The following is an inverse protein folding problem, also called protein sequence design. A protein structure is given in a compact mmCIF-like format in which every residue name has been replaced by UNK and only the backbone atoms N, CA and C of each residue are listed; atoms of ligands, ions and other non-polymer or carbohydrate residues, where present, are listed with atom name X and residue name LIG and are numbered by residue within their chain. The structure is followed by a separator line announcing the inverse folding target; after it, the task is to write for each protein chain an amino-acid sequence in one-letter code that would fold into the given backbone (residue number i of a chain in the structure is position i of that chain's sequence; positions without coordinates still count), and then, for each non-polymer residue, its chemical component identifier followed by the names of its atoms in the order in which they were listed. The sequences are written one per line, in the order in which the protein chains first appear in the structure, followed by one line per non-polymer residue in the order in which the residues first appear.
data_IF_293663528546
#
_entry.id   IF_293663528546
#
_cell.length_a   1.000
_cell.length_b   1.000
_cell.length_c   1.000
_cell.angle_alpha   90.00
_cell.angle_beta   90.00
_cell.angle_gamma   90.00
#
_symmetry.space_group_name_H-M   'P 1'
#
loop_
_entity.id
_entity.type
_entity.pdbx_description
1 polymer ?
#
# COMPACT_ATOMS: atom_id res chain seq x y z
N UNK A 1 9.06 -4.30 -28.21
CA UNK A 1 9.76 -3.92 -27.48
C UNK A 1 10.89 -2.11 -28.01
N UNK A 2 10.60 -0.94 -27.20
CA UNK A 2 10.57 0.05 -27.65
C UNK A 2 12.12 0.71 -26.90
N UNK A 3 13.16 0.67 -27.68
CA UNK A 3 14.68 0.84 -27.17
C UNK A 3 14.24 2.47 -26.93
N UNK A 4 15.29 2.55 -25.83
CA UNK A 4 15.26 4.03 -25.60
C UNK A 4 16.01 5.07 -27.08
N UNK A 5 16.52 4.82 -27.62
CA UNK A 5 17.34 5.35 -28.92
C UNK A 5 16.10 5.56 -29.90
N UNK A 6 14.75 5.44 -29.85
CA UNK A 6 13.68 5.43 -30.51
C UNK A 6 12.58 6.62 -30.13
N UNK A 7 12.62 6.76 -28.61
CA UNK A 7 12.16 8.22 -28.51
C UNK A 7 12.48 8.94 -28.74
N UNK A 8 11.15 10.19 -28.91
CA UNK A 8 11.69 11.71 -28.66
C UNK A 8 12.33 11.92 -26.97
N UNK A 9 12.93 12.94 -27.25
CA UNK A 9 14.43 12.84 -26.28
C UNK A 9 12.96 14.00 -25.42
N UNK A 10 12.18 14.54 -25.25
CA UNK A 10 11.07 15.43 -24.69
C UNK A 10 10.66 14.43 -23.53
N UNK A 11 9.95 13.30 -24.50
CA UNK A 11 9.32 12.03 -23.67
C UNK A 11 9.78 11.38 -22.70
N UNK A 12 11.42 11.15 -23.37
CA UNK A 12 12.64 10.18 -22.42
C UNK A 12 12.68 11.45 -20.57
N UNK A 13 12.78 12.73 -21.14
CA UNK A 13 12.81 13.66 -20.39
C UNK A 13 11.64 13.62 -19.74
N UNK A 14 10.88 13.64 -20.13
CA UNK A 14 9.23 13.57 -19.45
C UNK A 14 8.83 12.72 -18.25
N UNK A 15 9.27 11.04 -19.15
CA UNK A 15 9.76 9.91 -18.34
C UNK A 15 10.25 10.02 -17.01
N UNK A 16 11.81 10.42 -17.39
CA UNK A 16 12.83 10.62 -15.86
C UNK A 16 12.25 11.25 -15.13
N UNK A 17 11.10 12.76 -15.76
CA UNK A 17 11.16 13.67 -14.22
C UNK A 17 9.71 13.20 -13.72
N UNK A 18 9.02 12.34 -14.49
CA UNK A 18 7.92 11.66 -13.57
C UNK A 18 8.31 10.61 -13.01
N UNK A 19 9.10 9.82 -13.04
CA UNK A 19 9.45 8.48 -12.22
C UNK A 19 10.45 8.87 -11.19
N UNK A 20 11.18 10.11 -11.05
CA UNK A 20 12.36 9.99 -10.94
C UNK A 20 13.35 9.25 -10.98
N UNK A 21 13.43 8.40 -12.09
CA UNK A 21 14.44 7.50 -12.35
C UNK A 21 15.78 8.59 -13.15
N UNK A 22 16.68 8.15 -12.79
CA UNK A 22 17.80 8.62 -13.48
C UNK A 22 18.08 8.58 -15.21
N UNK A 23 19.50 8.82 -15.70
CA UNK A 23 19.44 7.98 -16.85
C UNK A 23 19.98 6.38 -17.10
N UNK A 24 19.42 5.83 -16.62
CA UNK A 24 19.94 4.60 -16.18
C UNK A 24 18.29 3.74 -16.64
N UNK A 25 17.41 4.21 -17.34
CA UNK A 25 16.20 3.78 -17.35
C UNK A 25 16.34 2.53 -18.90
N UNK A 26 16.17 1.65 -18.45
CA UNK A 26 16.57 -0.05 -19.21
C UNK A 26 15.15 0.07 -20.34
N UNK A 27 14.65 -0.61 -20.31
CA UNK A 27 13.62 -0.98 -21.57
C UNK A 27 11.86 -0.16 -21.47
N UNK A 28 10.89 -0.02 -22.34
CA UNK A 28 9.21 0.79 -21.82
C UNK A 28 8.77 -0.22 -22.12
N UNK A 29 8.02 -0.82 -21.09
CA UNK A 29 6.52 -1.89 -21.63
C UNK A 29 5.79 -1.26 -21.13
N UNK A 30 4.70 -1.08 -22.44
CA UNK A 30 3.42 -0.64 -22.20
C UNK A 30 2.27 -1.45 -22.37
N UNK A 31 1.24 -1.05 -21.23
CA UNK A 31 0.24 -1.83 -21.02
C UNK A 31 -0.91 -0.92 -21.11
N UNK A 32 -2.28 -1.43 -21.87
CA UNK A 32 -3.27 -0.65 -21.88
C UNK A 32 -4.47 -1.42 -22.02
N UNK A 33 -5.50 -1.41 -21.68
CA UNK A 33 -6.74 -2.29 -21.79
C UNK A 33 -7.13 -2.89 -22.77
N UNK A 34 -7.58 -3.70 -23.10
CA UNK A 34 -7.99 -4.32 -24.38
C UNK A 34 -9.62 -3.83 -24.73
N UNK A 35 -9.96 -2.97 -24.19
CA UNK A 35 -11.62 -2.65 -24.15
C UNK A 35 -12.09 -1.65 -25.17
N UNK A 36 -12.83 -1.55 -25.80
CA UNK A 36 -13.62 -0.47 -26.93
C UNK A 36 -12.80 0.84 -26.64
N UNK A 37 -13.07 1.58 -25.31
CA UNK A 37 -13.06 3.02 -24.89
C UNK A 37 -11.26 3.33 -25.31
N UNK A 38 -10.82 2.31 -24.63
CA UNK A 38 -9.42 2.50 -25.32
C UNK A 38 -8.17 2.24 -26.62
N UNK A 39 -9.63 1.58 -27.04
CA UNK A 39 -9.08 0.92 -28.99
C UNK A 39 -8.29 2.19 -29.14
N UNK A 40 -9.15 3.40 -29.16
CA UNK A 40 -8.63 4.69 -30.06
C UNK A 40 -7.27 5.05 -30.01
N UNK A 41 -7.40 5.38 -28.39
CA UNK A 41 -6.11 5.99 -27.72
C UNK A 41 -5.15 4.49 -27.79
N UNK A 42 -5.03 3.42 -28.04
CA UNK A 42 -4.37 1.69 -28.00
C UNK A 42 -3.60 2.21 -29.69
N UNK A 43 -4.45 2.65 -30.78
CA UNK A 43 -4.25 2.52 -32.00
C UNK A 43 -3.44 3.97 -32.38
N UNK A 44 -3.86 4.72 -31.63
CA UNK A 44 -3.21 6.17 -31.49
C UNK A 44 -1.77 6.15 -31.52
N UNK A 45 -1.02 5.33 -30.29
CA UNK A 45 -0.10 4.81 -29.48
C UNK A 45 0.85 3.97 -30.40
N UNK A 46 0.16 3.07 -30.85
CA UNK A 46 0.42 2.37 -31.35
C UNK A 46 1.16 3.13 -33.20
N UNK A 47 -0.08 3.65 -33.56
CA UNK A 47 0.35 4.45 -35.12
C UNK A 47 1.57 5.45 -34.74
N UNK A 48 1.60 6.25 -33.76
CA UNK A 48 2.19 7.60 -33.50
C UNK A 48 3.85 7.22 -32.66
N UNK A 49 3.75 6.25 -31.27
CA UNK A 49 4.99 5.84 -31.48
C UNK A 49 5.99 4.64 -32.36
N UNK A 50 5.01 4.07 -33.07
CA UNK A 50 5.73 3.13 -34.12
C UNK A 50 5.71 1.91 -33.22
N UNK A 51 4.86 1.45 -32.14
CA UNK A 51 4.86 0.50 -31.58
C UNK A 51 4.91 -1.21 -31.81
N UNK A 52 3.68 -1.19 -32.76
CA UNK A 52 3.22 -2.35 -33.04
C UNK A 52 2.26 -3.00 -32.30
N UNK A 53 2.54 -4.46 -32.71
CA UNK A 53 2.20 -5.37 -31.48
C UNK A 53 2.25 -5.26 -30.04
N UNK A 54 3.65 -4.47 -29.53
CA UNK A 54 3.87 -4.80 -28.40
C UNK A 54 3.35 -4.09 -27.14
N UNK A 55 2.14 -3.62 -27.17
CA UNK A 55 1.08 -2.74 -26.36
C UNK A 55 0.39 -4.14 -25.53
N UNK A 56 0.44 -4.42 -24.13
CA UNK A 56 -0.07 -5.56 -23.48
C UNK A 56 -1.40 -5.40 -22.98
N UNK A 57 -2.33 -6.20 -22.89
CA UNK A 57 -3.53 -6.05 -22.32
C UNK A 57 -3.83 -5.73 -20.76
N UNK A 58 -2.78 -7.08 -20.17
CA UNK A 58 -2.79 -7.21 -18.75
C UNK A 58 -1.44 -6.94 -18.23
N UNK A 59 -1.22 -7.08 -16.74
CA UNK A 59 -0.33 -6.50 -16.38
C UNK A 59 0.67 -7.46 -16.00
N UNK A 60 0.35 -8.75 -15.77
CA UNK A 60 0.76 -9.84 -16.12
C UNK A 60 1.71 -10.09 -17.21
N UNK A 61 1.14 -9.79 -18.63
CA UNK A 61 1.44 -9.85 -19.74
C UNK A 61 2.87 -9.01 -20.29
N UNK A 62 2.64 -7.82 -19.69
CA UNK A 62 3.57 -6.67 -19.30
C UNK A 62 4.91 -6.90 -18.83
N UNK A 63 4.59 -7.30 -17.24
CA UNK A 63 5.43 -8.16 -16.12
C UNK A 63 6.37 -9.18 -16.86
N UNK A 64 5.85 -9.83 -17.96
CA UNK A 64 6.73 -11.14 -18.13
C UNK A 64 8.10 -11.01 -19.54
N UNK A 65 7.29 -9.31 -19.80
CA UNK A 65 8.71 -8.68 -20.97
C UNK A 65 9.64 -7.95 -19.89
N UNK A 66 9.50 -7.29 -18.79
CA UNK A 66 10.74 -7.08 -17.60
C UNK A 66 11.80 -7.97 -17.56
N UNK A 67 12.66 -7.37 -17.93
CA UNK A 67 14.40 -8.25 -17.29
C UNK A 67 15.11 -7.88 -16.25
N UNK A 68 15.09 -8.36 -15.14
CA UNK A 68 15.56 -8.70 -13.69
C UNK A 68 17.22 -7.37 -13.78
N UNK A 69 17.10 -6.78 -12.84
CA UNK A 69 18.03 -5.81 -12.73
C UNK A 69 18.49 -4.86 -14.29
N UNK A 70 17.95 -4.51 -14.68
CA UNK A 70 18.07 -3.57 -15.94
C UNK A 70 17.30 -2.26 -16.16
N UNK A 71 16.04 -2.10 -14.85
CA UNK A 71 15.95 -0.95 -15.04
C UNK A 71 14.78 -0.32 -15.86
N UNK A 72 14.09 -1.33 -15.95
CA UNK A 72 13.03 -1.64 -16.90
C UNK A 72 11.47 -0.56 -15.95
N UNK A 73 10.85 -0.24 -16.92
CA UNK A 73 9.45 -0.03 -16.53
C UNK A 73 8.36 -0.06 -17.16
N UNK A 74 7.52 -0.55 -16.77
CA UNK A 74 6.01 -0.74 -17.04
C UNK A 74 5.23 0.39 -16.88
N UNK A 75 5.08 1.11 -18.29
CA UNK A 75 3.98 2.09 -18.10
C UNK A 75 2.53 1.98 -18.07
N UNK A 76 1.50 2.31 -17.49
CA UNK A 76 0.17 1.34 -17.51
C UNK A 76 -0.51 2.87 -18.15
N UNK A 77 -1.39 2.37 -18.49
CA UNK A 77 -2.44 3.38 -19.67
C UNK A 77 -3.45 3.53 -18.38
N UNK A 78 -4.27 4.87 -18.60
CA UNK A 78 -5.94 4.80 -17.68
C UNK A 78 -6.69 3.64 -17.92
N UNK A 79 -7.25 3.14 -17.13
CA UNK A 79 -8.29 1.91 -16.90
C UNK A 79 -8.03 0.84 -15.73
N UNK A 80 -8.86 -0.07 -15.65
CA UNK A 80 -9.32 -0.73 -14.59
C UNK A 80 -8.92 -2.32 -15.86
N UNK A 81 -7.60 -2.96 -14.61
CA UNK A 81 -6.97 -4.28 -14.86
C UNK A 81 -7.43 -5.38 -14.31
N UNK A 82 -7.93 -6.43 -14.73
CA UNK A 82 -8.79 -7.41 -14.11
C UNK A 82 -7.38 -8.41 -14.06
N UNK A 83 -6.43 -8.96 -12.99
CA UNK A 83 -6.11 -10.14 -12.84
C UNK A 83 -6.04 -11.74 -12.33
N UNK A 84 -6.63 -11.98 -12.82
CA UNK A 84 -6.95 -13.87 -12.49
C UNK A 84 -5.92 -14.42 -11.54
N UNK A 85 -4.79 -14.03 -11.58
CA UNK A 85 -3.39 -14.63 -11.13
C UNK A 85 -3.00 -13.60 -10.03
N UNK A 86 -2.11 -13.86 -9.18
CA UNK A 86 -1.11 -12.98 -8.54
C UNK A 86 0.02 -12.86 -9.40
N UNK A 87 0.18 -11.22 -9.43
CA UNK A 87 1.50 -10.73 -9.90
C UNK A 87 2.39 -11.22 -8.99
N UNK A 88 3.38 -11.91 -9.50
CA UNK A 88 4.75 -12.52 -8.45
C UNK A 88 5.56 -11.41 -8.97
N UNK A 89 5.89 -10.30 -8.48
CA UNK A 89 7.22 -9.08 -9.04
C UNK A 89 8.29 -9.70 -8.27
N UNK A 90 9.07 -10.18 -8.66
CA UNK A 90 10.36 -10.90 -8.24
C UNK A 90 11.43 -10.05 -8.63
N UNK A 91 10.99 -9.53 -9.99
CA UNK A 91 12.69 -8.67 -10.48
C UNK A 91 12.73 -7.59 -9.72
N UNK A 92 14.70 -7.69 -9.54
CA UNK A 92 14.49 -6.45 -8.94
C UNK A 92 14.86 -5.40 -9.79
N UNK A 93 14.97 -4.20 -9.48
CA UNK A 93 15.12 -2.64 -10.27
C UNK A 93 14.09 -3.08 -11.36
N UNK A 94 12.97 -3.15 -10.97
CA UNK A 94 11.60 -2.76 -12.18
C UNK A 94 10.48 -2.30 -11.70
N UNK A 95 9.92 -1.26 -12.37
CA UNK A 95 9.41 -0.46 -12.01
C UNK A 95 7.93 -0.56 -12.91
N UNK A 96 6.90 0.28 -11.57
CA UNK A 96 5.35 0.19 -12.22
C UNK A 96 5.05 1.61 -12.45
N UNK A 97 4.32 2.25 -13.09
CA UNK A 97 4.00 3.72 -13.64
C UNK A 97 2.88 3.67 -14.13
N UNK A 98 1.83 3.79 -13.26
CA UNK A 98 0.54 4.17 -13.95
C UNK A 98 0.44 6.04 -15.00
N UNK A 99 -0.04 5.94 -15.81
CA UNK A 99 -0.24 7.14 -16.81
C UNK A 99 -1.44 8.05 -16.00
N UNK A 100 -1.90 7.91 -15.09
CA UNK A 100 -3.21 8.63 -15.17
C UNK A 100 -2.57 10.09 -14.12
N UNK A 101 -3.84 10.85 -13.81
CA UNK A 101 -3.46 11.90 -13.60
C UNK A 101 -3.07 11.85 -11.82
N UNK A 102 -2.34 12.67 -11.23
CA UNK A 102 -2.34 12.27 -9.63
C UNK A 102 -4.03 12.57 -8.82
N UNK A 103 -4.06 11.26 -8.53
CA UNK A 103 -5.24 11.23 -7.63
C UNK A 103 -4.42 10.74 -6.26
N UNK A 104 -5.34 11.77 -5.17
CA UNK A 104 -5.18 11.88 -4.25
C UNK A 104 -6.18 11.09 -2.74
N UNK A 105 -6.93 10.26 -3.59
CA UNK A 105 -7.59 9.20 -2.78
C UNK A 105 -7.85 8.05 -3.52
N UNK A 106 -7.46 6.97 -2.28
CA UNK A 106 -7.77 5.33 -2.62
C UNK A 106 -9.37 4.90 -2.95
N UNK A 107 -10.13 5.70 -3.51
CA UNK A 107 -11.14 5.24 -3.91
C UNK A 107 -11.11 4.55 -5.26
N UNK A 108 -12.05 3.70 -5.37
CA UNK A 108 -11.97 2.74 -6.65
C UNK A 108 -12.15 3.90 -7.73
N UNK A 109 -13.05 4.80 -7.66
CA UNK A 109 -13.90 5.63 -8.87
C UNK A 109 -12.52 6.31 -8.99
N UNK A 110 -11.57 6.65 -8.36
CA UNK A 110 -10.39 8.00 -8.08
C UNK A 110 -9.03 7.86 -8.89
N UNK A 111 -8.50 6.33 -8.92
CA UNK A 111 -7.49 6.39 -9.69
C UNK A 111 -7.73 6.11 -11.44
N UNK A 112 -7.10 6.35 -11.61
CA UNK A 112 -7.12 6.27 -13.07
C UNK A 112 -6.53 4.81 -13.86
N UNK A 113 -5.73 4.46 -13.13
CA UNK A 113 -4.78 3.75 -13.86
C UNK A 113 -5.33 2.36 -12.21
N UNK A 114 -6.22 1.46 -12.34
CA UNK A 114 -6.57 0.38 -11.14
C UNK A 114 -6.19 -0.77 -12.03
N UNK A 115 -5.04 -1.34 -10.60
CA UNK A 115 -5.12 -3.25 -10.75
C UNK A 115 -5.86 -4.01 -9.63
N UNK A 116 -6.62 -4.84 -10.01
CA UNK A 116 -7.44 -5.49 -9.20
C UNK A 116 -7.24 -7.26 -9.48
N UNK A 117 -8.35 -7.54 -8.50
CA UNK A 117 -8.51 -9.14 -8.64
C UNK A 117 -10.30 -9.28 -8.35
N UNK A 118 -11.00 -9.82 -8.54
CA UNK A 118 -12.14 -10.48 -8.34
C UNK A 118 -11.94 -11.89 -7.76
N UNK A 119 -11.23 -12.61 -8.61
CA UNK A 119 -11.02 -13.79 -8.11
C UNK A 119 -10.71 -14.58 -7.08
N UNK A 120 -11.63 -15.45 -6.52
CA UNK A 120 -10.83 -16.29 -4.80
C UNK A 120 -10.52 -16.71 -4.45
N UNK A 121 -9.83 -17.27 -5.39
CA UNK A 121 -8.61 -17.98 -5.31
C UNK A 121 -7.19 -17.39 -5.23
N UNK A 122 -7.40 -15.98 -5.10
CA UNK A 122 -5.89 -15.06 -5.53
C UNK A 122 -6.08 -14.14 -4.17
N UNK A 123 -4.52 -14.62 -3.71
CA UNK A 123 -4.42 -14.44 -2.25
C UNK A 123 -4.01 -12.55 -2.24
N UNK A 124 -3.01 -12.53 -2.97
CA UNK A 124 -2.20 -11.32 -3.14
C UNK A 124 -2.62 -10.63 -4.59
N UNK A 125 -3.06 -9.89 -4.95
CA UNK A 125 -3.71 -9.31 -6.59
C UNK A 125 -1.32 -8.86 -6.79
N UNK A 126 -0.92 -7.86 -6.25
CA UNK A 126 0.40 -8.15 -6.52
C UNK A 126 1.07 -8.60 -4.79
N UNK A 127 2.37 -9.67 -5.53
CA UNK A 127 2.98 -9.98 -4.26
C UNK A 127 4.75 -9.83 -4.97
N UNK A 128 5.23 -8.60 -4.30
CA UNK A 128 6.50 -8.03 -4.32
C UNK A 128 7.58 -8.65 -3.43
N UNK A 129 8.41 -9.44 -4.19
CA UNK A 129 9.59 -9.86 -3.94
C UNK A 129 10.50 -9.36 -4.41
N UNK A 130 11.00 -8.62 -5.44
CA UNK A 130 11.94 -7.67 -6.01
C UNK A 130 12.36 -6.80 -5.43
N UNK A 131 13.00 -6.53 -5.21
CA UNK A 131 14.58 -4.96 -4.57
C UNK A 131 14.41 -3.92 -5.36
N UNK A 132 14.29 -3.41 -4.83
CA UNK A 132 14.40 -1.22 -5.62
C UNK A 132 13.63 -1.26 -6.65
N UNK A 133 12.25 -1.83 -6.82
CA UNK A 133 11.16 -1.74 -6.84
C UNK A 133 10.55 -0.32 -7.12
N UNK A 134 10.10 0.50 -7.89
CA UNK A 134 9.11 1.89 -8.01
C UNK A 134 7.78 1.63 -8.20
N UNK A 135 6.59 1.79 -7.60
CA UNK A 135 5.60 2.15 -7.95
C UNK A 135 4.93 3.17 -7.97
N UNK A 136 3.80 3.71 -9.00
CA UNK A 136 3.76 5.51 -8.80
C UNK A 136 2.14 5.04 -9.06
N UNK A 137 1.35 6.30 -9.11
CA UNK A 137 0.59 6.57 -9.41
C UNK A 137 -0.83 5.59 -10.01
N UNK A 138 -0.56 4.58 -9.32
CA UNK A 138 -1.74 3.27 -9.26
C UNK A 138 -2.57 3.18 -8.14
N UNK A 139 -3.82 2.20 -7.89
CA UNK A 139 -4.89 1.92 -7.48
C UNK A 139 -4.44 0.18 -7.26
N UNK A 140 -4.35 -0.53 -6.43
CA UNK A 140 -4.39 -1.98 -6.67
C UNK A 140 -5.17 -2.50 -5.43
N UNK A 141 -5.95 -3.38 -5.66
CA UNK A 141 -7.60 -3.95 -5.26
C UNK A 141 -7.32 -5.26 -4.95
N UNK A 142 -8.07 -5.69 -3.96
CA UNK A 142 -8.53 -7.35 -3.88
C UNK A 142 -9.81 -7.09 -3.38
N UNK A 143 -10.47 -7.79 -4.08
CA UNK A 143 -11.75 -7.94 -4.31
C UNK A 143 -12.58 -9.75 -4.14
N UNK A 144 -11.51 -10.14 -3.86
CA UNK A 144 -11.75 -11.94 -4.06
C UNK A 144 -12.48 -12.27 -2.68
N UNK A 145 -13.49 -12.99 -2.95
CA UNK A 145 -15.12 -13.45 -2.34
C UNK A 145 -14.14 -14.34 -1.73
N UNK A 146 -13.47 -14.34 -1.25
CA UNK A 146 -13.19 -15.88 -0.17
C UNK A 146 -12.29 -15.31 0.80
N UNK A 147 -11.85 -15.59 2.74
CA UNK A 147 -11.04 -15.68 3.45
C UNK A 147 -9.42 -15.76 2.95
N UNK A 148 -9.41 -16.55 2.36
CA UNK A 148 -7.61 -16.57 1.69
C UNK A 148 -7.19 -15.29 0.85
N UNK A 149 -8.29 -14.01 0.36
CA UNK A 149 -7.69 -13.00 -0.36
C UNK A 149 -7.47 -12.26 0.89
N UNK A 150 -5.74 -12.13 1.33
CA UNK A 150 -5.59 -11.56 2.30
C UNK A 150 -5.09 -9.91 2.02
N UNK A 151 -4.34 -9.82 0.53
CA UNK A 151 -4.22 -8.42 0.58
C UNK A 151 -3.98 -7.75 -0.78
N UNK A 152 -4.11 -6.73 -1.42
CA UNK A 152 -3.99 -6.39 -2.96
C UNK A 152 -2.36 -5.90 -2.83
N UNK A 153 -1.55 -5.69 -1.98
CA UNK A 153 -0.12 -6.02 -2.00
C UNK A 153 0.16 -6.58 -1.02
N UNK A 154 0.91 -7.07 -0.95
CA UNK A 154 2.28 -8.00 -0.36
C UNK A 154 3.55 -7.35 -0.64
N UNK A 155 4.24 -7.11 0.39
CA UNK A 155 5.63 -6.48 0.07
C UNK A 155 6.89 -7.27 1.21
N UNK A 156 7.40 -7.89 0.08
CA UNK A 156 8.79 -9.13 0.69
C UNK A 156 9.89 -8.79 0.64
N UNK A 157 9.91 -7.40 -0.34
CA UNK A 157 11.49 -6.83 -0.99
C UNK A 157 11.97 -5.64 -0.21
N UNK A 158 13.75 -5.96 -0.51
CA UNK A 158 13.97 -4.58 0.10
C UNK A 158 13.85 -3.33 -0.78
N UNK A 159 14.04 -2.44 -0.13
CA UNK A 159 14.06 -0.71 -0.71
C UNK A 159 13.22 -0.35 -1.70
N UNK A 160 11.74 -1.07 -1.39
CA UNK A 160 10.89 -0.74 -2.64
C UNK A 160 10.30 0.64 -2.29
N UNK A 161 9.73 1.46 -3.35
CA UNK A 161 9.58 2.89 -3.37
C UNK A 161 8.10 2.75 -3.83
N UNK A 162 7.11 3.08 -2.63
CA UNK A 162 5.55 3.68 -3.43
C UNK A 162 5.44 4.85 -3.37
N UNK A 163 4.50 5.53 -4.67
CA UNK A 163 4.32 7.11 -4.35
C UNK A 163 2.79 7.54 -5.19
N UNK A 164 2.22 7.82 -4.42
CA UNK A 164 0.72 7.76 -5.12
C UNK A 164 -0.17 6.66 -5.27
N UNK A 165 -0.08 5.77 -4.46
CA UNK A 165 -0.15 4.47 -4.47
C UNK A 165 -1.98 4.26 -3.50
N UNK A 166 -2.56 3.86 -4.51
CA UNK A 166 -3.97 3.50 -3.13
C UNK A 166 -3.91 1.87 -3.47
N UNK A 167 -4.34 1.34 -1.65
CA UNK A 167 -4.25 0.00 -1.59
C UNK A 167 -5.75 -0.18 -1.04
N UNK A 168 -6.77 -0.80 -1.77
CA UNK A 168 -8.26 -1.72 -1.07
C UNK A 168 -8.23 -3.31 -1.09
N UNK A 169 -8.09 -3.37 0.18
CA UNK A 169 -8.16 -4.83 0.83
C UNK A 169 -9.68 -4.71 1.54
N UNK A 170 -10.51 -5.56 1.94
CA UNK A 170 -11.07 -5.89 2.67
C UNK A 170 -12.30 -5.44 2.43
N UNK A 171 -12.19 -5.64 0.88
CA UNK A 171 -13.49 -5.31 0.24
C UNK A 171 -14.98 -5.82 0.30
N UNK A 172 -14.58 -7.16 0.38
CA UNK A 172 -15.83 -8.77 0.54
C UNK A 172 -16.25 -8.33 2.42
N UNK A 173 -17.12 -9.51 2.64
CA UNK A 173 -17.94 -9.93 3.54
C UNK A 173 -17.07 -10.67 4.22
N UNK A 174 -16.50 -11.22 3.25
CA UNK A 174 -15.34 -12.88 4.29
C UNK A 174 -14.12 -12.30 4.02
N UNK A 175 -13.63 -10.72 3.76
CA UNK A 175 -12.15 -10.15 3.99
C UNK A 175 -12.51 -9.46 5.08
N UNK A 176 -13.30 -8.73 5.36
CA UNK A 176 -13.65 -8.29 6.72
C UNK A 176 -13.85 -8.99 7.66
N UNK A 177 -14.41 -10.15 7.71
CA UNK A 177 -14.58 -10.80 8.82
C UNK A 177 -13.18 -11.60 8.84
N UNK A 178 -12.36 -11.52 8.24
CA UNK A 178 -11.13 -12.75 8.76
C UNK A 178 -9.73 -11.71 9.24
N UNK A 179 -9.02 -12.11 9.72
CA UNK A 179 -7.87 -11.24 10.90
C UNK A 179 -6.54 -10.95 10.11
N UNK A 180 -6.43 -11.65 8.93
CA UNK A 180 -5.22 -11.94 8.17
C UNK A 180 -5.15 -11.26 7.18
N UNK A 181 -6.64 -10.56 6.62
CA UNK A 181 -7.09 -9.35 5.97
C UNK A 181 -6.76 -8.17 5.88
N UNK A 182 -5.63 -7.49 5.83
CA UNK A 182 -5.17 -6.15 4.89
C UNK A 182 -5.53 -5.70 4.10
N UNK A 183 -5.20 -4.11 3.72
CA UNK A 183 -4.83 -3.24 2.51
C UNK A 183 -3.75 -3.47 2.41
N UNK A 184 -2.69 -3.91 3.62
CA UNK A 184 -1.20 -4.06 2.57
C UNK A 184 -0.58 -4.75 4.05
N UNK A 185 0.09 -6.11 3.36
CA UNK A 185 1.13 -6.54 3.90
C UNK A 185 2.48 -6.12 4.09
N UNK A 186 3.38 -7.01 5.05
CA UNK A 186 4.47 -6.25 4.96
C UNK A 186 5.35 -7.13 5.78
N UNK A 187 6.14 -8.09 5.09
CA UNK A 187 6.69 -8.78 5.26
C UNK A 187 8.22 -8.92 6.37
N UNK A 188 9.17 -9.92 5.92
CA UNK A 188 10.17 -10.46 6.39
C UNK A 188 11.65 -9.20 5.84
N UNK A 189 11.47 -9.34 4.39
CA UNK A 189 12.71 -8.48 3.50
C UNK A 189 12.45 -7.34 3.37
N UNK A 190 10.68 -6.51 3.72
CA UNK A 190 10.22 -5.22 3.54
C UNK A 190 11.33 -3.89 3.85
N UNK A 191 12.56 -4.24 4.48
CA UNK A 191 13.49 -3.12 4.67
C UNK A 191 14.01 -2.07 4.10
N UNK A 192 13.67 -0.75 4.87
CA UNK A 192 13.65 0.38 3.62
C UNK A 192 13.20 0.76 2.66
N UNK A 193 11.71 0.18 3.00
CA UNK A 193 10.77 0.64 2.04
C UNK A 193 10.03 2.15 2.53
N UNK A 194 9.68 2.45 1.36
CA UNK A 194 8.92 3.89 1.77
C UNK A 194 7.49 4.22 1.08
N UNK A 195 6.72 4.73 1.51
CA UNK A 195 5.25 4.67 1.13
C UNK A 195 5.31 6.44 1.20
N UNK A 196 5.11 6.91 0.21
CA UNK A 196 4.86 8.69 0.04
C UNK A 196 3.53 8.97 -0.83
N UNK A 197 2.60 9.57 -0.01
CA UNK A 197 1.52 10.34 -0.95
C UNK A 197 0.79 9.13 -1.36
N UNK A 198 0.35 8.02 0.10
CA UNK A 198 -0.19 6.74 -0.46
C UNK A 198 -1.56 7.10 0.60
N UNK A 199 -2.83 6.34 0.04
CA UNK A 199 -3.86 6.28 0.55
C UNK A 199 -4.37 4.36 0.55
N UNK A 200 -4.30 4.22 2.40
CA UNK A 200 -4.52 2.81 2.72
C UNK A 200 -5.45 2.53 2.86
N UNK A 201 -5.95 1.35 2.90
CA UNK A 201 -7.54 1.17 3.23
C UNK A 201 -8.25 1.76 2.52
N UNK A 202 -9.75 1.91 3.27
CA UNK A 202 -11.14 2.55 2.66
C UNK A 202 -12.14 2.62 3.88
N UNK A 203 -12.78 3.84 3.55
CA UNK A 203 -13.73 4.22 4.34
C UNK A 203 -15.23 4.05 3.73
N UNK A 204 -15.36 3.50 2.71
CA UNK A 204 -16.73 3.74 2.13
C UNK A 204 -17.43 2.25 2.06
N UNK A 205 -16.51 1.14 2.39
CA UNK A 205 -17.51 -0.05 2.04
C UNK A 205 -17.79 -1.00 3.34
N UNK A 206 -17.78 -2.17 3.59
CA UNK A 206 -18.46 -2.95 4.56
C UNK A 206 -17.27 -2.95 6.06
N UNK A 207 -18.17 -2.41 6.84
CA UNK A 207 -17.44 -2.80 8.40
C UNK A 207 -16.54 -3.98 8.41
N UNK A 208 -14.87 -4.06 9.34
CA UNK A 208 -14.43 -5.05 9.51
C UNK A 208 -15.18 -5.41 10.55
N UNK A 209 -15.13 -6.39 11.08
CA UNK A 209 -15.71 -7.04 11.93
C UNK A 209 -14.49 -7.97 12.81
N UNK A 210 -13.65 -8.46 12.28
CA UNK A 210 -12.20 -9.21 12.72
C UNK A 210 -11.75 -8.64 13.24
N UNK A 211 -11.86 -9.09 14.70
CA UNK A 211 -11.07 -8.84 15.78
C UNK A 211 -9.12 -8.52 15.85
N UNK A 212 -8.28 -7.80 16.11
CA UNK A 212 -7.19 -8.54 15.75
C UNK A 212 -6.54 -8.01 14.59
N UNK A 213 -7.22 -7.48 13.63
CA UNK A 213 -7.10 -6.84 12.03
C UNK A 213 -6.51 -5.58 12.30
N UNK A 214 -6.07 -5.21 11.00
CA UNK A 214 -5.83 -3.61 10.63
C UNK A 214 -5.56 -3.80 9.05
N UNK A 215 -5.26 -2.24 8.70
CA UNK A 215 -5.24 -1.85 7.55
C UNK A 215 -3.83 -2.08 6.89
N UNK A 216 -2.62 -2.01 8.15
CA UNK A 216 -1.53 -2.48 7.57
C UNK A 216 -1.33 -3.43 8.30
N UNK A 217 -0.71 -4.74 7.78
CA UNK A 217 -0.06 -5.83 8.57
C UNK A 217 1.34 -5.69 8.54
N UNK A 218 1.99 -5.91 9.34
CA UNK A 218 3.55 -6.86 9.55
C UNK A 218 3.41 -8.22 9.83
N UNK A 219 3.48 -9.06 8.62
CA UNK A 219 3.46 -10.37 8.74
C UNK A 219 4.58 -11.05 8.89
N UNK A 220 5.71 -10.52 8.82
CA UNK A 220 7.34 -10.41 9.05
C UNK A 220 7.80 -10.39 10.20
N UNK A 221 8.77 -11.13 9.99
CA UNK A 221 9.90 -10.73 11.65
C UNK A 221 10.90 -9.92 10.86
N UNK A 222 10.28 -8.48 11.76
CA UNK A 222 11.47 -7.51 11.92
C UNK A 222 11.79 -6.92 10.94
N UNK A 223 10.97 -6.73 9.72
CA UNK A 223 11.24 -5.57 8.17
C UNK A 223 11.85 -4.10 9.31
N UNK A 224 12.99 -3.79 8.44
CA UNK A 224 13.80 -2.32 9.60
C UNK A 224 13.79 -1.13 8.38
N UNK A 225 13.31 0.24 9.09
CA UNK A 225 14.05 1.10 8.59
C UNK A 225 12.92 1.92 7.48
N UNK A 226 11.44 1.32 7.23
CA UNK A 226 10.59 1.69 6.76
C UNK A 226 10.08 3.45 6.82
N UNK A 227 9.75 4.01 5.91
CA UNK A 227 9.12 5.43 5.81
C UNK A 227 7.59 5.43 5.32
N UNK A 228 6.84 5.73 6.09
CA UNK A 228 5.05 6.54 5.51
C UNK A 228 5.10 8.03 5.90
N UNK A 229 5.02 8.64 4.76
CA UNK A 229 5.07 10.09 4.92
C UNK A 229 3.52 10.73 3.55
N UNK A 230 3.02 11.15 4.79
CA UNK A 230 2.15 11.97 4.20
C UNK A 230 1.01 10.85 3.60
N UNK A 231 0.83 10.11 4.15
CA UNK A 231 -0.48 9.02 4.11
C UNK A 231 -1.25 9.12 4.76
N UNK A 232 -2.58 8.47 4.03
CA UNK A 232 -3.33 8.31 4.81
C UNK A 232 -3.35 6.58 5.36
N UNK A 233 -4.34 6.71 6.29
CA UNK A 233 -4.47 5.11 6.70
C UNK A 233 -6.19 5.32 7.05
N UNK A 234 -7.03 4.42 6.55
CA UNK A 234 -8.54 4.60 6.44
C UNK A 234 -8.63 2.87 6.82
N UNK A 235 -9.93 2.79 8.15
CA UNK A 235 -10.46 2.40 8.55
C UNK A 235 -11.79 2.56 8.92
N UNK A 236 -12.52 1.24 8.40
CA UNK A 236 -14.18 1.77 8.87
C UNK A 236 -14.10 -0.01 9.55
N UNK A 237 -14.15 0.36 10.73
CA UNK A 237 -14.30 -1.05 12.25
C UNK A 237 -15.14 -0.89 13.51
N UNK A 238 -15.90 -1.74 13.34
CA UNK A 238 -16.92 -2.03 13.56
C UNK A 238 -16.36 -2.60 15.50
N UNK A 239 -15.45 -3.16 15.57
CA UNK A 239 -14.64 -3.85 16.37
C UNK A 239 -14.00 -2.85 17.14
N UNK A 240 -13.57 -3.28 18.61
CA UNK A 240 -12.92 -2.39 19.24
C UNK A 240 -11.15 -2.65 19.45
N UNK A 241 -11.37 -3.77 19.10
CA UNK A 241 -10.18 -4.61 19.14
C UNK A 241 -9.31 -4.72 17.80
N UNK A 242 -9.80 -4.18 16.12
CA UNK A 242 -9.33 -3.53 15.56
C UNK A 242 -7.99 -2.14 15.96
N UNK A 243 -7.09 -2.24 14.81
CA UNK A 243 -6.12 -1.39 15.31
C UNK A 243 -6.19 -0.54 13.77
N UNK A 244 -5.47 0.44 13.07
CA UNK A 244 -4.96 1.17 11.41
C UNK A 244 -3.87 0.30 11.62
N UNK A 245 -2.72 -0.40 12.33
CA UNK A 245 -1.81 -1.38 12.18
C UNK A 245 -1.56 -2.37 12.88
N UNK A 246 -0.84 -3.25 12.41
CA UNK A 246 -1.16 -4.57 13.63
C UNK A 246 0.11 -5.17 13.51
N UNK A 247 0.59 -6.07 14.17
CA UNK A 247 1.72 -6.97 14.11
C UNK A 247 0.62 -8.61 14.05
N UNK A 248 0.91 -9.05 13.33
CA UNK A 248 0.04 -10.01 12.72
C UNK A 248 0.70 -10.82 14.28
N UNK A 249 -0.36 -11.70 14.75
CA UNK A 249 -0.74 -13.09 15.27
C UNK A 249 -0.13 -14.41 14.88
N UNK A 250 0.51 -14.31 14.06
CA UNK A 250 1.85 -15.62 13.85
C UNK A 250 2.42 -16.23 15.07
N UNK A 251 2.22 -17.66 15.41
CA UNK A 251 2.55 -18.35 16.45
C UNK A 251 3.30 -17.08 17.60
N UNK A 252 3.00 -17.10 18.66
CA UNK A 252 3.81 -16.31 20.07
C UNK A 252 5.46 -16.14 19.72
N UNK A 253 5.52 -15.28 19.86
CA UNK A 253 7.21 -14.92 19.30
C UNK A 253 7.91 -14.80 18.05
N UNK A 254 7.76 -14.63 16.84
CA UNK A 254 8.46 -14.67 15.62
C UNK A 254 7.85 -13.42 14.63
N UNK A 255 6.78 -12.50 15.59
CA UNK A 255 6.46 -11.42 14.53
C UNK A 255 6.64 -10.30 14.91
N UNK A 256 7.48 -8.97 14.63
CA UNK A 256 7.68 -7.76 15.06
C UNK A 256 8.04 -6.59 14.21
N UNK A 257 7.72 -5.59 14.81
CA UNK A 257 7.84 -4.93 13.45
C UNK A 257 9.25 -4.06 14.09
N UNK A 258 10.41 -4.38 13.03
CA UNK A 258 11.70 -3.66 13.15
C UNK A 258 11.80 -2.12 13.68
N UNK A 259 13.26 -2.06 13.80
CA UNK A 259 13.34 -0.72 14.08
C UNK A 259 13.52 0.13 13.12
N UNK A 260 13.01 1.90 13.10
CA UNK A 260 13.51 2.58 12.75
C UNK A 260 12.28 2.72 11.66
N UNK A 261 11.28 2.50 11.84
CA UNK A 261 9.79 2.80 11.05
C UNK A 261 10.17 4.26 11.51
N UNK A 262 9.70 4.93 10.78
CA UNK A 262 9.43 6.40 10.56
C UNK A 262 7.64 6.88 9.86
N UNK A 263 6.65 7.31 10.60
CA UNK A 263 5.47 7.91 10.46
C UNK A 263 5.41 9.56 10.54
N UNK A 264 5.29 9.94 9.33
CA UNK A 264 5.25 10.97 8.51
C UNK A 264 4.88 11.63 8.37
N UNK A 265 3.89 12.60 9.33
CA UNK A 265 2.66 13.39 8.75
C UNK A 265 1.63 12.13 8.07
N UNK A 266 1.28 11.25 8.75
CA UNK A 266 0.09 10.33 8.68
C UNK A 266 -0.92 10.65 9.42
N UNK A 267 -2.27 10.58 8.44
CA UNK A 267 -3.31 10.47 9.17
C UNK A 267 -3.71 9.43 8.98
N UNK A 268 -4.40 8.75 10.57
CA UNK A 268 -5.02 7.48 10.72
C UNK A 268 -6.53 7.98 11.02
N UNK A 269 -7.38 6.79 10.10
CA UNK A 269 -8.93 7.75 10.81
C UNK A 269 -10.13 6.08 10.54
N UNK A 270 -11.03 6.67 11.30
CA UNK A 270 -11.50 5.08 11.70
C UNK A 270 -12.90 5.36 11.28
N UNK A 271 -13.91 5.58 10.21
CA UNK A 271 -15.30 6.37 9.93
C UNK A 271 -16.23 5.78 10.79
N UNK A 272 -16.24 4.37 11.41
CA UNK A 272 -17.23 3.94 11.79
C UNK A 272 -18.30 5.31 12.94
N UNK A 273 -17.42 5.59 13.98
CA UNK A 273 -17.51 6.34 14.95
C UNK A 273 -18.48 7.90 14.14
N UNK A 274 -18.46 7.96 13.06
CA UNK A 274 -19.38 8.63 12.06
C UNK A 274 -21.34 8.49 12.65
N UNK A 275 -21.61 7.42 12.45
CA UNK A 275 -22.82 7.36 13.16
C UNK A 275 -24.00 7.51 14.02
N UNK A 276 -22.69 8.24 15.40
CA UNK A 276 -23.17 8.52 16.83
C UNK A 276 -23.36 7.72 17.77
N UNK A 277 -23.53 6.10 17.26
CA UNK A 277 -23.37 4.59 17.50
C UNK A 277 -22.43 3.99 17.03
N UNK A 278 -21.59 4.33 16.46
CA UNK A 278 -20.07 3.90 16.25
C UNK A 278 -19.08 3.50 17.37
N UNK A 279 -18.55 2.44 16.98
CA UNK A 279 -17.89 2.33 18.06
C UNK A 279 -16.05 2.30 17.69
N UNK A 280 -15.67 3.56 18.55
CA UNK A 280 -14.03 3.94 18.68
C UNK A 280 -13.33 2.49 18.57
N UNK A 281 -12.34 2.23 17.89
CA UNK A 281 -11.26 1.65 17.34
C UNK A 281 -10.01 1.44 18.86
N UNK A 282 -9.99 0.72 19.70
CA UNK A 282 -9.34 0.87 21.01
C UNK A 282 -7.65 1.49 20.50
N UNK A 283 -7.18 1.46 19.56
CA UNK A 283 -5.84 2.30 19.17
C UNK A 283 -5.33 1.79 17.89
N UNK A 284 -4.25 2.68 17.40
CA UNK A 284 -3.84 2.97 16.18
C UNK A 284 -2.99 1.84 15.83
N UNK A 285 -2.02 1.63 16.61
CA UNK A 285 -0.92 0.39 16.99
C UNK A 285 -1.16 -0.66 17.67
N UNK A 286 -1.70 -1.74 17.03
CA UNK A 286 -1.75 -3.48 18.08
C UNK A 286 -0.10 -3.78 17.68
N UNK A 287 0.23 -3.49 18.46
CA UNK A 287 1.96 -4.38 19.01
C UNK A 287 1.93 -5.63 19.93
N UNK A 288 0.90 -6.14 19.62
CA UNK A 288 0.73 -7.24 20.16
C UNK A 288 1.61 -8.74 20.87
N UNK A 289 1.97 -8.49 21.90
CA UNK A 289 2.57 -9.41 22.87
C UNK A 289 4.75 -9.50 22.33
N UNK A 290 4.52 -8.62 21.78
CA UNK A 290 6.33 -8.15 21.36
C UNK A 290 7.18 -8.17 22.08
N UNK A 291 7.04 -8.58 23.52
CA UNK A 291 8.36 -8.90 23.75
C UNK A 291 10.11 -8.65 22.84
N UNK A 292 10.31 -7.41 22.30
CA UNK A 292 11.00 -7.24 21.30
C UNK A 292 10.93 -5.90 20.49
N UNK A 293 9.53 -5.61 20.29
CA UNK A 293 9.22 -4.53 19.24
C UNK A 293 9.93 -3.12 19.36
N UNK A 294 10.47 -2.96 18.62
CA UNK A 294 11.22 -1.74 18.73
C UNK A 294 10.44 -0.71 18.21
N UNK A 295 10.53 0.78 18.75
CA UNK A 295 10.36 1.98 18.94
C UNK A 295 9.75 2.37 17.18
N UNK A 296 8.03 2.95 17.11
CA UNK A 296 7.87 3.60 15.99
C UNK A 296 8.16 5.01 16.19
N UNK A 297 8.75 5.69 15.58
CA UNK A 297 9.52 7.10 15.46
C UNK A 297 7.54 7.79 14.59
N UNK A 298 7.26 8.50 15.27
CA UNK A 298 5.79 9.35 14.92
C UNK A 298 6.40 10.99 14.91
N UNK A 299 5.97 11.39 13.83
CA UNK A 299 6.26 12.84 13.43
C UNK A 299 5.28 13.40 12.64
N UNK A 300 4.35 14.76 13.35
CA UNK A 300 3.18 14.85 13.04
C UNK A 300 2.34 14.01 12.68
N UNK A 301 1.93 13.42 13.39
CA UNK A 301 0.58 12.32 12.98
C UNK A 301 -0.68 12.45 13.76
N UNK A 302 -1.57 12.09 13.15
CA UNK A 302 -2.99 12.53 14.44
C UNK A 302 -4.02 11.47 13.86
N UNK A 303 -4.72 11.04 14.49
CA UNK A 303 -5.22 9.96 14.67
C UNK A 303 -6.79 10.29 15.03
N UNK A 304 -7.72 9.55 14.35
CA UNK A 304 -9.19 10.22 14.44
C UNK A 304 -10.14 8.74 14.50
N UNK A 305 -11.24 8.83 15.91
CA UNK A 305 -11.90 7.62 15.61
C UNK A 305 -10.99 6.28 16.60
N UNK A 306 -10.07 6.61 17.12
CA UNK A 306 -9.01 5.99 18.03
C UNK A 306 -9.32 6.32 19.52
N UNK A 307 -9.01 5.32 20.22
CA UNK A 307 -8.72 5.89 21.89
C UNK A 307 -7.44 6.06 22.70
N UNK A 308 -6.77 5.31 21.87
CA UNK A 308 -5.08 5.41 22.26
C UNK A 308 -4.15 5.04 21.17
N UNK A 309 -3.08 5.89 20.78
CA UNK A 309 -2.15 5.25 19.62
C UNK A 309 -1.12 3.61 19.97
N UNK A 310 -1.48 3.21 21.69
CA UNK A 310 -1.39 1.69 21.88
C UNK A 310 -1.58 1.45 23.43
N UNK A 311 -1.96 0.24 23.52
CA UNK A 311 -2.13 -0.17 24.76
C UNK A 311 -0.40 -1.03 25.39
N UNK A 312 1.12 -0.91 24.38
CA UNK A 312 2.01 -1.55 25.34
C UNK A 312 2.61 -0.58 25.72
N UNK A 313 2.02 -0.97 27.69
CA UNK A 313 2.74 -0.32 28.50
C UNK A 313 3.90 0.02 28.37
N UNK A 314 4.55 -1.15 28.54
CA UNK A 314 6.10 -1.89 28.86
C UNK A 314 7.35 -1.19 28.05
N UNK A 315 7.11 -1.12 26.54
CA UNK A 315 8.29 -1.52 26.02
C UNK A 315 8.64 0.09 25.21
N UNK A 316 7.76 1.18 25.56
CA UNK A 316 8.30 2.79 25.00
C UNK A 316 7.97 2.49 23.32
N UNK A 317 7.00 1.72 22.92
CA UNK A 317 7.08 1.57 21.15
C UNK A 317 6.64 2.46 20.67
N UNK A 318 5.98 3.66 21.09
CA UNK A 318 5.64 4.99 20.13
C UNK A 318 6.14 6.16 21.22
N UNK A 319 7.62 6.48 19.75
CA UNK A 319 8.29 7.86 20.31
C UNK A 319 7.88 9.06 19.19
N UNK A 320 7.96 10.43 19.86
CA UNK A 320 7.68 11.26 18.87
C UNK A 320 6.82 12.48 19.22
N UNK A 321 6.36 13.44 18.38
CA UNK A 321 5.45 14.61 18.28
C UNK A 321 4.27 13.80 17.03
N UNK A 322 3.24 13.86 18.70
CA UNK A 322 2.08 13.32 18.29
C UNK A 322 0.80 14.42 19.21
N UNK A 323 -0.95 14.48 18.48
CA UNK A 323 -1.82 14.33 19.50
C UNK A 323 -2.17 13.92 20.98
N UNK A 324 -1.93 14.48 21.83
CA UNK A 324 -2.98 13.68 22.83
C UNK A 324 -3.81 13.26 22.81
N UNK A 325 -4.58 12.17 22.91
CA UNK A 325 -5.99 11.72 22.48
C UNK A 325 -6.94 11.93 22.81
N UNK A 326 -6.82 11.64 24.41
CA UNK A 326 -7.91 11.88 25.35
C UNK A 326 -7.86 13.43 25.84
N UNK A 327 -6.75 14.31 26.18
CA UNK A 327 -6.83 15.49 26.94
C UNK A 327 -7.81 16.68 25.04
N UNK A 328 -8.00 16.31 24.86
CA UNK A 328 -9.00 17.24 23.76
C UNK A 328 -7.55 17.76 22.53
N UNK A 329 -6.59 16.87 22.67
CA UNK A 329 -5.54 16.80 21.44
C UNK A 329 -4.48 18.07 21.88
N UNK A 330 -3.25 18.31 21.75
CA UNK A 330 -2.35 18.64 22.16
C UNK A 330 -0.86 18.39 21.18
N UNK A 331 -0.09 18.48 20.78
CA UNK A 331 0.88 18.65 20.34
C UNK A 331 2.04 18.02 21.96
N UNK A 332 2.26 17.07 21.78
CA UNK A 332 3.74 16.81 23.13
C UNK A 332 4.69 15.72 22.53
N UNK A 333 5.85 16.13 23.27
CA UNK A 333 6.39 14.53 22.95
C UNK A 333 6.08 13.63 23.90
N UNK A 334 5.59 12.43 23.01
CA UNK A 334 5.08 11.11 24.24
C UNK A 334 6.37 10.48 24.66
N UNK A 335 6.88 10.42 25.60
CA UNK A 335 8.01 9.77 26.51
C UNK A 335 7.05 8.13 26.70
N UNK A 336 6.09 8.27 27.33
CA UNK A 336 5.76 7.47 28.05
C UNK A 336 4.42 7.22 27.59
N UNK A 337 3.85 5.54 27.04
CA UNK A 337 2.34 5.48 26.00
C UNK A 337 1.70 5.11 26.76
N UNK A 338 1.74 5.44 27.86
CA UNK A 338 0.37 5.43 28.90
C UNK A 338 0.31 6.69 29.32
N UNK A 339 0.80 7.62 28.77
CA UNK A 339 0.15 9.27 28.87
C UNK A 339 -0.48 9.35 27.54
N UNK A 340 0.02 8.83 26.35
CA UNK A 340 -0.90 9.03 25.08
C UNK A 340 -2.01 8.22 25.13
N UNK A 341 -2.13 7.10 25.71
CA UNK A 341 -3.79 6.62 25.93
C UNK A 341 -4.69 7.41 26.78
N UNK A 342 -4.20 7.93 27.35
CA UNK A 342 -4.96 8.38 28.73
C UNK A 342 -5.44 7.34 29.44
N UNK A 343 -5.65 7.25 30.72
CA UNK A 343 -6.77 6.61 31.51
C UNK A 343 -7.84 6.68 31.99
#
# INVERSE_FOLDING_TARGET
MIKKRNLDSSLIQWIMTVTGLGPGIGELVWVAPSVSSSSQFRSELETNLGIGTKIYSTLTAGYAQLVNHRNDVMLVMPGAYDETASIDWAKDNTHLLGLGGPNTRSDYSEKNVVVYTDTAAVDYTIHLTGDHCIFKNIGINNAGANAGNFSPLYVDGYGNWFENVGLIGNMTSQQLADDDCASLHIGTNAHNCKWINCDIGEDCWGKRSAAYSGQISFIGSQPNGGLFRRCFVRSQSETATCAAVTVYKAAAGSTHIGRGWLWDNVVFTNFDARTGTGTNVNEVFMLHDAAGAWPQLLHQCSAFGYDRWTDESSNYNIVGTMPVADDGGGLGINLDQTVAGGS
#
